data_IF_717250756955
#
_entry.id   IF_717250756955
#
_cell.length_a   1.000
_cell.length_b   1.000
_cell.length_c   1.000
_cell.angle_alpha   90.00
_cell.angle_beta   90.00
_cell.angle_gamma   90.00
#
_symmetry.space_group_name_H-M   'P 1'
#
loop_
_entity.id
_entity.type
_entity.pdbx_description
1 polymer ?
#
# COMPACT_ATOMS: atom_id res chain seq x y z
N UNK A 1 -9.59 10.63 -2.97
CA UNK A 1 -9.10 11.35 -1.92
C UNK A 1 -8.59 12.84 -2.29
N UNK A 2 -7.12 12.59 -3.13
CA UNK A 2 -6.51 13.43 -3.63
C UNK A 2 -7.41 14.76 -4.42
N UNK A 3 -8.24 14.52 -5.34
CA UNK A 3 -9.24 15.41 -5.96
C UNK A 3 -9.83 16.09 -5.20
N UNK A 4 -10.66 15.59 -4.03
CA UNK A 4 -11.64 16.51 -3.39
C UNK A 4 -10.55 17.21 -2.56
N UNK A 5 -9.17 17.01 -2.04
CA UNK A 5 -8.35 18.26 -1.62
C UNK A 5 -7.94 19.23 -2.31
N UNK A 6 -8.10 19.01 -3.79
CA UNK A 6 -7.59 19.90 -4.82
C UNK A 6 -9.03 20.77 -4.83
N UNK A 7 -9.62 20.49 -4.71
CA UNK A 7 -11.30 21.36 -5.30
C UNK A 7 -11.73 21.66 -3.67
N UNK A 8 -11.02 21.73 -2.82
CA UNK A 8 -11.55 22.15 -1.50
C UNK A 8 -12.79 21.77 -0.91
N UNK A 9 -13.61 20.60 -1.59
CA UNK A 9 -15.01 20.24 -1.56
C UNK A 9 -14.76 19.32 -0.13
N UNK A 10 -15.47 20.15 1.43
CA UNK A 10 -15.60 18.72 2.27
C UNK A 10 -16.79 17.58 2.27
N UNK A 11 -17.62 18.00 0.94
CA UNK A 11 -18.33 16.76 0.83
C UNK A 11 -17.76 15.58 0.01
N UNK A 12 -17.09 15.79 -0.67
CA UNK A 12 -16.42 14.48 -1.49
C UNK A 12 -15.42 14.46 -0.58
N UNK A 13 -14.49 15.15 -0.17
CA UNK A 13 -13.39 14.31 1.04
C UNK A 13 -14.07 13.33 2.04
N UNK A 14 -15.58 13.54 2.43
CA UNK A 14 -15.85 13.22 3.22
C UNK A 14 -16.49 11.72 3.11
N UNK A 15 -17.49 11.65 1.76
CA UNK A 15 -17.76 10.42 1.36
C UNK A 15 -16.62 9.78 0.28
N UNK A 16 -15.45 10.26 0.08
CA UNK A 16 -14.18 9.59 -0.32
C UNK A 16 -13.78 9.13 0.51
N UNK A 17 -14.16 9.47 2.00
CA UNK A 17 -12.86 8.75 3.16
C UNK A 17 -14.29 7.93 3.67
N UNK A 18 -15.08 8.09 3.69
CA UNK A 18 -16.29 6.49 4.11
C UNK A 18 -16.26 5.78 3.23
N UNK A 19 -16.02 5.79 1.56
CA UNK A 19 -16.20 4.28 0.74
C UNK A 19 -14.52 3.97 0.79
N UNK A 20 -13.90 4.24 1.41
CA UNK A 20 -12.34 4.09 2.14
C UNK A 20 -12.46 3.50 2.92
N UNK A 21 -13.09 3.64 3.89
CA UNK A 21 -13.20 3.20 5.21
C UNK A 21 -14.01 1.73 5.23
N UNK A 22 -15.28 1.74 4.38
CA UNK A 22 -15.54 0.40 3.71
C UNK A 22 -14.72 -0.62 3.48
N UNK A 23 -13.56 -0.38 2.37
CA UNK A 23 -12.90 -1.74 2.10
C UNK A 23 -12.06 -2.22 3.17
N UNK A 24 -11.94 -1.74 4.71
CA UNK A 24 -11.37 -2.04 5.92
C UNK A 24 -12.34 -3.35 5.99
N UNK A 25 -12.99 -3.58 6.03
CA UNK A 25 -14.54 -4.48 6.02
C UNK A 25 -14.22 -5.92 5.29
N UNK A 26 -13.40 -5.91 4.35
CA UNK A 26 -13.02 -6.85 3.53
C UNK A 26 -12.38 -8.05 4.19
N UNK A 27 -12.91 -9.19 4.37
CA UNK A 27 -11.80 -10.18 4.69
C UNK A 27 -10.59 -10.56 4.04
N UNK A 28 -9.59 -10.83 4.61
CA UNK A 28 -8.24 -11.34 3.94
C UNK A 28 -8.38 -12.29 3.10
N UNK A 29 -9.32 -13.05 2.81
CA UNK A 29 -9.09 -14.09 1.82
C UNK A 29 -10.12 -13.21 0.68
N UNK A 30 -10.77 -12.48 0.82
CA UNK A 30 -11.54 -11.89 -0.77
C UNK A 30 -10.71 -10.75 -0.91
N UNK A 31 -9.30 -10.62 -0.42
CA UNK A 31 -8.62 -9.38 -0.72
C UNK A 31 -8.11 -9.84 -2.32
N UNK A 32 -7.47 -11.11 -2.03
CA UNK A 32 -6.67 -12.04 -3.44
C UNK A 32 -5.14 -11.22 -3.81
N UNK A 33 -4.59 -10.82 -2.41
CA UNK A 33 -3.44 -10.35 -2.31
C UNK A 33 -2.40 -11.83 -1.94
N UNK A 34 -2.26 -11.91 -2.92
CA UNK A 34 -1.00 -13.39 -2.88
C UNK A 34 0.52 -13.15 -2.56
N UNK A 35 1.09 -12.15 -2.80
CA UNK A 35 2.45 -11.78 -2.97
C UNK A 35 2.40 -10.59 -1.85
N UNK A 36 3.72 -9.83 -1.96
CA UNK A 36 4.59 -8.84 -0.85
C UNK A 36 4.85 -7.30 -1.64
N UNK A 37 4.33 -7.64 -3.30
CA UNK A 37 5.08 -6.02 -4.25
C UNK A 37 4.11 -4.97 -4.28
N UNK A 38 4.62 -4.11 -5.22
CA UNK A 38 3.71 -3.05 -5.26
C UNK A 38 2.46 -2.99 -5.68
N UNK A 39 2.16 -3.85 -7.22
CA UNK A 39 1.20 -3.54 -7.97
C UNK A 39 0.14 -4.54 -7.33
N UNK A 40 0.10 -5.64 -7.06
CA UNK A 40 -1.20 -6.81 -6.33
C UNK A 40 -1.00 -6.91 -4.74
N UNK A 41 0.40 -6.79 -4.39
CA UNK A 41 0.66 -7.65 -3.02
C UNK A 41 0.33 -6.25 -1.94
N UNK A 42 1.45 -7.06 -1.02
CA UNK A 42 0.56 -6.45 0.52
C UNK A 42 1.67 -5.20 0.21
N UNK A 43 2.76 -4.73 0.18
CA UNK A 43 3.50 -3.92 0.28
C UNK A 43 2.70 -2.59 -0.46
N UNK A 44 2.03 -2.80 -1.75
CA UNK A 44 1.13 -1.82 -2.07
C UNK A 44 -0.30 -1.12 -1.06
N UNK A 45 -0.56 -1.91 -0.47
CA UNK A 45 -1.71 -2.16 0.72
C UNK A 45 -1.12 -0.79 1.55
N UNK A 46 0.10 -1.43 2.21
CA UNK A 46 0.73 -0.67 3.39
C UNK A 46 0.86 1.19 2.56
N UNK A 47 1.65 1.18 1.40
CA UNK A 47 1.29 2.60 0.66
C UNK A 47 0.51 3.53 1.04
N UNK A 48 -0.23 2.55 0.70
CA UNK A 48 -2.20 3.40 0.42
C UNK A 48 -2.25 3.92 1.61
N UNK A 49 -2.63 2.54 2.81
CA UNK A 49 -3.35 2.70 3.94
C UNK A 49 -2.45 4.40 4.94
N UNK A 50 -0.94 3.71 4.62
CA UNK A 50 -0.18 4.73 5.19
C UNK A 50 -0.73 6.47 4.82
N UNK A 51 -0.66 6.49 3.76
CA UNK A 51 -0.72 7.75 2.96
C UNK A 51 -1.99 8.11 3.74
N UNK A 52 -2.87 7.20 3.45
CA UNK A 52 -4.51 7.78 4.31
C UNK A 52 -4.64 8.25 5.50
N UNK A 53 -3.70 7.84 6.14
CA UNK A 53 -3.24 8.12 7.93
C UNK A 53 -3.08 9.12 7.56
N UNK A 54 -1.94 9.23 6.73
CA UNK A 54 -1.11 10.64 7.18
C UNK A 54 -2.04 11.77 6.38
N UNK A 55 -2.52 11.82 5.60
CA UNK A 55 -3.93 12.75 4.99
C UNK A 55 -4.95 12.95 5.95
N UNK A 56 -5.56 11.80 6.59
CA UNK A 56 -6.61 11.84 7.30
C UNK A 56 -6.73 12.07 8.38
N UNK A 57 -5.34 11.32 9.58
CA UNK A 57 -5.05 11.58 11.02
C UNK A 57 -6.29 10.49 11.38
N UNK A 58 -6.84 9.16 10.63
CA UNK A 58 -7.65 8.66 11.00
C UNK A 58 -6.66 6.87 11.50
N UNK A 59 -7.07 6.90 12.46
CA UNK A 59 -6.36 5.64 13.11
C UNK A 59 -6.73 4.19 12.64
N UNK A 60 -7.79 4.13 12.14
CA UNK A 60 -8.04 2.68 11.84
C UNK A 60 -7.11 2.36 10.38
N UNK A 61 -6.63 3.44 9.43
CA UNK A 61 -6.08 3.37 8.27
C UNK A 61 -4.34 2.88 8.44
N UNK A 62 -3.84 3.63 9.73
CA UNK A 62 -2.79 3.05 10.46
C UNK A 62 -2.44 1.64 10.76
N UNK A 63 -3.83 1.35 11.55
CA UNK A 63 -4.03 0.13 12.24
C UNK A 63 -3.88 -1.34 10.46
N UNK A 64 -4.49 -0.59 9.68
CA UNK A 64 -4.26 -1.79 7.85
C UNK A 64 -3.24 -1.64 7.73
N UNK A 65 -2.57 -0.12 7.36
CA UNK A 65 -1.20 -0.34 7.13
C UNK A 65 0.05 -1.44 7.60
N UNK A 66 -0.54 -1.64 9.31
CA UNK A 66 0.54 -1.84 10.29
C UNK A 66 0.26 -3.66 9.96
N UNK A 67 -1.01 -3.88 9.93
CA UNK A 67 -1.69 -5.85 9.42
C UNK A 67 -1.13 -5.72 8.05
N UNK A 68 -0.85 -4.86 7.12
CA UNK A 68 -0.21 -5.43 5.83
C UNK A 68 1.53 -5.72 5.74
N UNK A 69 1.22 -4.35 6.78
CA UNK A 69 3.35 -4.45 7.25
C UNK A 69 3.68 -6.56 7.63
N UNK A 70 2.32 -6.73 9.09
CA UNK A 70 2.65 -7.80 9.13
C UNK A 70 2.54 -8.83 8.55
N UNK A 71 2.04 -9.05 7.70
CA UNK A 71 1.61 -9.78 6.66
C UNK A 71 2.69 -10.00 5.44
N UNK A 72 2.98 -8.96 5.25
CA UNK A 72 4.55 -8.73 4.27
C UNK A 72 5.70 -9.09 4.97
N UNK A 73 5.93 -9.24 6.40
CA UNK A 73 7.05 -9.96 6.76
C UNK A 73 6.37 -11.06 7.22
N UNK A 74 5.30 -11.78 7.31
CA UNK A 74 5.15 -12.87 7.59
C UNK A 74 5.29 -14.09 6.55
N UNK A 75 4.83 -13.24 5.18
CA UNK A 75 4.96 -14.17 3.98
C UNK A 75 6.68 -14.17 3.09
N UNK A 76 7.05 -13.35 3.61
CA UNK A 76 8.99 -13.11 3.36
C UNK A 76 9.09 -13.94 4.55
N UNK A 77 8.76 -14.05 5.35
CA UNK A 77 9.93 -15.18 6.49
C UNK A 77 9.43 -16.61 6.26
N UNK A 78 8.15 -17.31 5.51
CA UNK A 78 7.49 -18.42 5.54
C UNK A 78 7.75 -19.34 4.29
N UNK A 79 8.34 -18.28 3.63
CA UNK A 79 8.06 -18.68 2.21
C UNK A 79 8.94 -19.01 1.08
N UNK A 80 8.76 -20.64 0.51
CA UNK A 80 9.79 -20.37 -0.68
C UNK A 80 9.63 -19.18 -1.66
N UNK A 81 8.33 -18.62 -1.81
CA UNK A 81 7.81 -17.88 -2.79
C UNK A 81 7.96 -16.66 -2.15
N UNK A 82 8.36 -16.47 -0.70
CA UNK A 82 8.38 -14.90 -0.23
C UNK A 82 9.06 -13.62 -0.82
N UNK A 83 10.07 -13.47 -1.82
CA UNK A 83 10.42 -13.19 -2.55
C UNK A 83 10.20 -12.88 -4.07
N UNK A 84 9.35 -13.62 -4.30
CA UNK A 84 8.83 -14.31 -5.82
C UNK A 84 7.04 -13.06 -6.13
N UNK A 85 7.26 -12.56 -7.14
CA UNK A 85 5.94 -12.04 -7.51
C UNK A 85 4.69 -13.15 -8.29
N UNK A 86 4.02 -13.25 -8.01
CA UNK A 86 2.78 -14.17 -9.09
C UNK A 86 2.73 -13.11 -10.07
N UNK A 87 2.59 -13.52 -11.18
CA UNK A 87 2.53 -13.16 -13.07
C UNK A 87 1.63 -14.41 -13.54
N UNK A 88 1.03 -15.01 -12.65
CA UNK A 88 -0.24 -15.87 -13.19
C UNK A 88 0.05 -16.61 -14.32
N UNK A 89 -0.29 -17.05 -15.21
CA UNK A 89 -0.17 -18.34 -16.13
C UNK A 89 1.83 -18.54 -16.24
N UNK A 90 2.24 -17.70 -15.66
CA UNK A 90 3.67 -17.40 -16.12
C UNK A 90 4.40 -18.76 -14.45
N UNK A 91 3.31 -18.04 -13.34
CA UNK A 91 4.20 -18.47 -12.26
C UNK A 91 4.54 -17.72 -11.35
N UNK A 92 5.20 -18.08 -10.51
CA UNK A 92 6.19 -17.47 -9.31
C UNK A 92 7.37 -17.01 -10.10
N UNK A 93 7.56 -15.80 -9.79
CA UNK A 93 8.98 -15.16 -10.66
C UNK A 93 9.93 -14.24 -9.84
N UNK A 94 11.28 -14.18 -9.37
CA UNK A 94 11.81 -13.48 -9.38
C UNK A 94 12.56 -12.39 -9.93
N UNK A 95 12.22 -10.99 -9.82
CA UNK A 95 12.52 -9.99 -10.61
C UNK A 95 12.74 -8.72 -9.60
N UNK A 96 13.41 -7.85 -10.03
CA UNK A 96 13.67 -6.69 -8.98
C UNK A 96 13.28 -5.33 -10.01
N UNK A 97 12.05 -5.27 -10.57
CA UNK A 97 11.48 -4.28 -11.01
C UNK A 97 10.72 -3.63 -9.99
N UNK A 98 10.33 -2.14 -10.03
CA UNK A 98 9.90 -1.26 -8.88
C UNK A 98 7.78 -1.63 -8.97
N UNK A 99 7.55 -2.32 -9.51
CA UNK A 99 6.15 -2.42 -9.35
C UNK A 99 6.30 -4.18 -9.09
N UNK A 100 6.26 -5.09 -9.70
CA UNK A 100 5.92 -6.10 -8.95
C UNK A 100 7.51 -7.25 -8.79
N UNK A 101 8.67 -6.23 -8.04
CA UNK A 101 9.97 -7.06 -7.32
C UNK A 101 10.38 -6.41 -6.37
N UNK A 102 11.61 -6.55 -6.10
CA UNK A 102 11.88 -6.67 -5.32
C UNK A 102 12.36 -5.00 -4.94
N UNK A 103 13.17 -3.99 -5.71
CA UNK A 103 13.10 -2.67 -5.49
C UNK A 103 11.80 -1.96 -5.22
N UNK A 104 11.18 -2.30 -5.53
CA UNK A 104 9.66 -1.43 -4.76
C UNK A 104 9.38 -1.70 -3.45
N UNK A 105 9.37 -3.34 -3.15
CA UNK A 105 9.49 -4.06 -1.74
C UNK A 105 10.42 -2.93 -0.57
N UNK A 106 11.36 -2.79 -1.25
CA UNK A 106 12.46 -2.30 -0.47
C UNK A 106 12.38 -0.97 -0.13
N UNK A 107 12.11 -0.06 -1.43
CA UNK A 107 11.93 1.04 -1.51
C UNK A 107 10.44 1.47 -0.36
N UNK A 108 9.59 0.56 -0.68
CA UNK A 108 8.49 1.06 0.23
C UNK A 108 8.45 1.00 2.03
N UNK A 109 9.58 -0.23 2.48
CA UNK A 109 9.76 -0.57 3.76
C UNK A 109 10.49 0.46 4.48
N UNK A 110 11.56 1.00 3.56
CA UNK A 110 12.60 2.24 3.75
C UNK A 110 11.50 3.28 3.96
N UNK A 111 10.46 3.85 3.07
CA UNK A 111 10.22 4.81 3.07
C UNK A 111 9.15 4.56 4.45
N UNK A 112 8.48 3.64 5.11
CA UNK A 112 7.77 3.86 5.95
C UNK A 112 8.60 3.62 7.20
N UNK A 113 10.23 3.56 7.49
CA UNK A 113 10.85 3.52 8.45
C UNK A 113 11.27 5.02 9.03
N UNK A 114 11.34 5.84 7.84
CA UNK A 114 11.97 7.02 7.77
C UNK A 114 10.51 7.59 8.12
N UNK A 115 10.27 8.58 9.27
CA UNK A 115 9.16 9.13 9.78
C UNK A 115 9.32 10.79 8.75
N UNK A 116 10.33 11.08 8.11
CA UNK A 116 10.22 12.32 7.40
C UNK A 116 10.24 12.56 6.37
N UNK A 117 10.78 10.91 5.71
CA UNK A 117 10.99 10.44 4.18
C UNK A 117 10.01 10.24 3.52
N UNK A 118 9.85 11.60 2.43
CA UNK A 118 8.87 11.18 0.65
C UNK A 118 9.68 10.35 0.01
N UNK A 119 8.57 8.72 0.17
CA UNK A 119 9.12 8.08 -0.47
C UNK A 119 9.04 8.53 -1.93
N UNK A 120 10.16 8.59 -2.79
CA UNK A 120 10.12 8.23 -4.52
C UNK A 120 9.20 8.04 -5.04
N UNK A 121 8.29 6.68 -4.67
CA UNK A 121 6.81 5.66 -4.70
C UNK A 121 5.57 6.66 -5.08
N UNK A 122 5.93 7.75 -3.65
CA UNK A 122 4.57 8.82 -3.54
C UNK A 122 4.72 9.53 -4.78
N UNK A 123 5.81 10.05 -5.11
CA UNK A 123 6.19 10.99 -6.30
C UNK A 123 5.42 10.49 -7.52
N UNK A 124 6.20 9.26 -7.54
CA UNK A 124 5.51 8.40 -8.99
C UNK A 124 4.12 8.04 -9.20
N UNK A 125 3.55 7.87 -8.08
CA UNK A 125 2.18 7.40 -8.28
C UNK A 125 1.32 8.87 -7.82
N UNK A 126 2.14 9.46 -8.15
CA UNK A 126 1.09 11.07 -7.23
C UNK A 126 0.61 11.32 -6.01
N UNK A 127 0.95 10.64 -5.11
CA UNK A 127 0.27 10.59 -4.15
C UNK A 127 0.79 11.89 -2.76
N UNK A 128 1.63 12.48 -3.25
CA UNK A 128 2.28 13.74 -2.85
C UNK A 128 1.73 14.85 -3.41
N UNK A 129 0.66 15.84 -3.10
CA UNK A 129 0.10 16.42 -3.11
C UNK A 129 0.80 17.95 -2.75
N UNK A 130 1.92 18.23 -2.75
CA UNK A 130 2.01 19.60 -1.62
C UNK A 130 1.01 20.82 -2.44
N UNK A 131 0.73 21.21 -1.53
CA UNK A 131 -0.48 22.74 -1.59
C UNK A 131 0.56 23.72 -1.50
#
# INVERSE_FOLDING_TARGET
MNYAHVIKDSSIVKEATEILLKTLNRDYESTGVIDVFLCHGSSGLIMIYYNLFKKTGISKFYEYAVFWMEDTIAKIKKDEHGLKTWLGKDGWIDQDTILEGKTGLLLQLYSVNEENYSSPLENLFLLNYEN
#
